data_IF_806798060764
#
_entry.id   IF_806798060764
#
_cell.length_a   1.000
_cell.length_b   1.000
_cell.length_c   1.000
_cell.angle_alpha   90.00
_cell.angle_beta   90.00
_cell.angle_gamma   90.00
#
_symmetry.space_group_name_H-M   'P 1'
#
loop_
_entity.id
_entity.type
_entity.pdbx_description
1 polymer ?
#
# COMPACT_ATOMS: atom_id res chain seq x y z
N UNK A 1 12.43 22.83 9.32
CA UNK A 1 11.02 22.09 9.28
C UNK A 1 11.52 20.93 8.87
N UNK A 2 10.47 20.13 9.52
CA UNK A 2 10.93 18.68 8.45
C UNK A 2 9.79 18.41 7.38
N UNK A 3 10.61 17.96 6.29
CA UNK A 3 9.38 17.57 4.84
C UNK A 3 9.31 16.35 4.85
N UNK A 4 9.93 15.37 5.99
CA UNK A 4 9.78 14.13 5.24
C UNK A 4 9.41 13.33 6.81
N UNK A 5 8.78 12.22 7.30
CA UNK A 5 8.94 11.49 8.53
C UNK A 5 9.03 10.08 7.96
N UNK A 6 9.82 9.08 8.37
CA UNK A 6 9.80 7.95 8.11
C UNK A 6 8.92 6.86 8.80
N UNK A 7 8.05 5.80 8.21
CA UNK A 7 7.15 5.25 8.95
C UNK A 7 7.70 3.73 8.51
N UNK A 8 7.16 2.84 9.54
CA UNK A 8 7.59 1.60 9.27
C UNK A 8 6.46 0.98 8.56
N UNK A 9 6.49 -0.56 8.14
CA UNK A 9 5.73 -1.42 7.38
C UNK A 9 4.22 -1.51 8.81
N UNK A 10 3.45 -1.83 7.71
CA UNK A 10 2.44 -2.81 8.54
C UNK A 10 1.65 -1.64 10.27
N UNK A 11 2.50 -0.36 10.15
CA UNK A 11 1.88 0.16 11.29
C UNK A 11 0.90 1.09 10.36
N UNK A 12 -0.55 1.22 11.49
CA UNK A 12 -1.42 2.17 10.80
C UNK A 12 -1.03 3.73 11.89
N UNK A 13 -1.25 4.65 10.89
CA UNK A 13 -0.99 6.15 11.62
C UNK A 13 -2.17 6.71 10.42
N UNK A 14 -2.30 7.79 11.40
CA UNK A 14 -3.16 9.44 10.70
C UNK A 14 -2.11 10.26 10.16
N UNK A 15 -2.53 10.70 8.75
CA UNK A 15 -2.35 11.56 8.07
C UNK A 15 -3.02 13.02 7.85
N UNK A 16 -4.37 12.80 8.48
CA UNK A 16 -4.96 13.66 8.38
C UNK A 16 -6.19 13.31 9.34
N UNK A 17 -7.61 14.40 9.82
CA UNK A 17 -8.43 14.28 9.96
C UNK A 17 -9.20 13.05 9.10
N UNK A 18 -9.47 11.96 10.13
CA UNK A 18 -10.22 11.19 9.12
C UNK A 18 -9.78 10.23 8.31
N UNK A 19 -8.29 9.91 7.56
CA UNK A 19 -7.35 9.75 6.68
C UNK A 19 -6.28 8.68 7.31
N UNK A 20 -6.54 7.67 7.87
CA UNK A 20 -5.19 6.65 8.17
C UNK A 20 -4.42 5.91 7.12
N UNK A 21 -3.13 5.35 7.27
CA UNK A 21 -2.14 4.81 6.44
C UNK A 21 -1.86 3.81 7.08
N UNK A 22 -1.61 2.49 6.23
CA UNK A 22 -0.57 1.95 6.62
C UNK A 22 0.05 1.35 5.35
N UNK A 23 1.33 1.26 5.33
CA UNK A 23 2.55 0.78 4.31
C UNK A 23 2.76 -0.54 4.40
N UNK A 24 2.65 -1.58 3.42
CA UNK A 24 2.77 -2.86 3.32
C UNK A 24 3.61 -3.18 1.95
N UNK A 25 4.89 -4.17 2.76
CA UNK A 25 6.04 -4.27 1.58
C UNK A 25 5.37 -5.10 0.40
N UNK A 26 5.71 -3.71 -0.82
CA UNK A 26 5.29 -4.24 -2.34
C UNK A 26 6.40 -5.23 -2.63
N UNK A 27 7.53 -5.49 -2.33
CA UNK A 27 8.56 -6.79 -2.85
C UNK A 27 9.22 -6.15 -4.49
N UNK A 28 8.90 -5.11 -4.92
CA UNK A 28 9.47 -4.39 -5.90
C UNK A 28 10.67 -3.59 -5.96
N UNK A 29 11.24 -3.03 -4.60
CA UNK A 29 12.74 -2.57 -4.19
C UNK A 29 12.27 -2.33 -3.08
N UNK A 30 13.37 -2.10 -2.73
CA UNK A 30 14.08 -1.87 -1.41
C UNK A 30 12.92 -0.56 -0.73
N UNK A 31 12.34 -0.99 -0.05
CA UNK A 31 11.37 0.57 0.37
C UNK A 31 10.36 0.88 0.03
N UNK A 32 9.77 -0.31 -1.05
CA UNK A 32 8.52 0.28 -2.04
C UNK A 32 7.26 -0.61 -0.84
N UNK A 33 6.28 0.18 -1.33
CA UNK A 33 4.90 -0.20 -0.39
C UNK A 33 3.70 -0.19 -1.42
N UNK A 34 2.97 -1.24 -0.81
CA UNK A 34 1.60 -1.12 -1.22
C UNK A 34 0.98 -0.20 -0.04
N UNK A 35 0.25 0.86 -0.41
CA UNK A 35 -0.70 1.51 0.29
C UNK A 35 -2.09 1.37 0.58
N UNK A 36 -1.93 0.99 1.83
CA UNK A 36 -4.37 1.24 2.45
C UNK A 36 -4.47 2.30 3.21
N UNK A 37 -5.06 2.48 2.73
CA UNK A 37 -5.66 4.26 2.89
C UNK A 37 -7.36 3.77 3.40
N UNK A 38 -7.15 4.54 4.69
CA UNK A 38 -9.27 4.22 5.56
C UNK A 38 -9.11 5.95 5.33
N UNK A 39 -10.37 6.03 4.47
CA UNK A 39 -10.83 7.08 4.43
C UNK A 39 -12.45 7.37 5.48
N UNK A 40 -12.50 7.96 6.64
CA UNK A 40 -13.71 8.07 7.21
C UNK A 40 -14.34 9.57 6.85
N UNK A 41 -15.77 9.23 6.54
CA UNK A 41 -16.74 9.97 6.46
C UNK A 41 -17.94 9.92 7.22
N UNK A 42 -18.08 10.54 8.59
CA UNK A 42 -19.11 10.61 9.32
C UNK A 42 -19.38 9.09 9.75
N UNK A 43 -20.18 8.61 9.87
CA UNK A 43 -20.04 7.13 10.28
C UNK A 43 -20.01 5.70 9.45
N UNK A 44 -19.30 6.50 7.90
CA UNK A 44 -18.72 5.43 6.93
C UNK A 44 -17.01 5.45 6.85
N UNK A 45 -16.86 4.09 6.46
CA UNK A 45 -15.06 4.12 6.21
C UNK A 45 -15.52 2.95 5.34
N UNK A 46 -14.43 3.91 4.33
CA UNK A 46 -14.22 3.22 3.00
C UNK A 46 -12.48 2.89 3.09
N UNK A 47 -11.93 2.04 2.23
CA UNK A 47 -10.44 1.48 2.16
C UNK A 47 -10.44 1.49 0.66
N UNK A 48 -9.09 2.23 0.39
CA UNK A 48 -8.65 2.21 -1.00
C UNK A 48 -6.99 1.58 -1.11
N UNK A 49 -7.05 1.02 -1.40
CA UNK A 49 -5.54 0.00 -1.70
C UNK A 49 -4.73 0.40 -3.25
N UNK A 50 -3.40 1.35 -2.97
CA UNK A 50 -2.97 1.61 -4.06
C UNK A 50 -1.48 0.43 -4.00
N UNK A 51 -1.40 -0.11 -5.00
CA UNK A 51 -0.17 -1.16 -5.45
C UNK A 51 1.05 -0.75 -5.33
N UNK A 52 0.98 0.67 -5.76
CA UNK A 52 2.49 0.92 -6.38
C UNK A 52 2.88 -0.02 -7.63
N UNK A 53 4.31 -0.04 -7.87
CA UNK A 53 4.64 -0.98 -8.82
C UNK A 53 5.20 -2.49 -7.27
N UNK A 54 4.62 -4.00 -8.06
CA UNK A 54 4.59 -4.87 -7.62
C UNK A 54 5.69 -5.87 -7.82
N UNK A 55 6.36 -6.31 -7.12
CA UNK A 55 7.23 -6.98 -6.72
C UNK A 55 6.93 -8.27 -7.82
N UNK A 56 7.85 -9.41 -8.31
CA UNK A 56 7.28 -10.65 -8.76
C UNK A 56 7.44 -11.54 -7.46
N UNK A 57 6.33 -12.21 -7.48
CA UNK A 57 6.23 -13.72 -6.21
C UNK A 57 7.53 -14.54 -7.13
N UNK A 58 8.12 -14.83 -5.99
CA UNK A 58 9.32 -15.42 -5.71
C UNK A 58 10.23 -14.76 -6.36
N UNK A 59 10.76 -14.02 -6.09
CA UNK A 59 12.35 -13.56 -6.15
C UNK A 59 13.18 -13.92 -5.48
N UNK A 60 14.66 -14.04 -5.76
CA UNK A 60 15.50 -14.18 -5.10
C UNK A 60 16.05 -13.43 -3.91
N UNK A 61 15.92 -11.86 -4.20
CA UNK A 61 16.38 -11.00 -3.61
C UNK A 61 15.45 -10.24 -2.66
N UNK A 62 14.49 -10.16 -3.36
CA UNK A 62 12.98 -9.31 -2.22
C UNK A 62 12.35 -10.11 -1.88
N UNK A 63 11.60 -9.85 -0.85
CA UNK A 63 10.02 -10.61 -0.14
C UNK A 63 9.12 -10.35 -1.22
N UNK A 64 8.22 -11.62 -0.37
CA UNK A 64 7.13 -12.12 -1.45
C UNK A 64 5.97 -10.30 -1.43
N UNK A 65 5.37 -10.08 -2.29
CA UNK A 65 4.32 -8.65 -2.15
C UNK A 65 3.86 -9.21 -0.98
N UNK A 66 3.67 -8.31 0.08
CA UNK A 66 2.52 -8.46 1.26
C UNK A 66 1.02 -8.64 0.45
N UNK A 67 0.35 -9.96 1.62
CA UNK A 67 -0.98 -9.81 1.25
C UNK A 67 -2.13 -8.91 2.19
N UNK A 68 -2.45 -8.72 0.59
CA UNK A 68 -4.01 -7.35 1.40
C UNK A 68 -5.57 -7.86 1.66
N UNK A 69 -5.76 -7.93 2.47
CA UNK A 69 -7.26 -9.32 2.84
C UNK A 69 -8.38 -8.60 2.45
N UNK A 70 -8.06 -7.21 2.34
CA UNK A 70 -9.95 -6.74 2.09
C UNK A 70 -9.33 -5.42 1.32
N UNK A 71 -10.12 -4.92 0.37
CA UNK A 71 -10.57 -3.51 0.19
C UNK A 71 -11.90 -2.59 -0.52
N UNK A 72 -12.15 -2.10 -0.68
CA UNK A 72 -13.34 -1.62 -1.06
C UNK A 72 -13.02 -1.02 -2.56
N UNK A 73 -12.19 -0.68 -2.68
CA UNK A 73 -12.00 -0.19 -4.19
C UNK A 73 -9.57 -0.44 -4.02
N UNK A 74 -9.78 -0.84 -5.12
CA UNK A 74 -8.03 -1.52 -5.65
C UNK A 74 -7.49 -0.38 -7.04
N UNK A 75 -6.73 0.06 -6.75
CA UNK A 75 -5.86 0.85 -7.53
C UNK A 75 -4.62 0.04 -8.16
N UNK A 76 -3.95 -0.35 -8.90
CA UNK A 76 -3.11 -1.20 -9.66
C UNK A 76 -2.31 -0.84 -10.63
N UNK A 77 -1.34 -1.46 -10.59
CA UNK A 77 -0.51 -1.02 -11.54
C UNK A 77 -0.59 -2.13 -12.72
N UNK A 78 -0.24 -1.52 -13.84
CA UNK A 78 -0.53 -2.28 -15.33
C UNK A 78 0.74 -2.39 -15.99
N UNK A 79 2.07 -2.81 -15.70
CA UNK A 79 3.03 -2.56 -16.42
C UNK A 79 3.09 -3.62 -17.27
N UNK A 80 2.63 -5.10 -17.20
CA UNK A 80 2.22 -6.21 -17.96
C UNK A 80 1.03 -6.85 -18.12
N UNK A 81 0.10 -5.92 -17.91
CA UNK A 81 -1.72 -6.29 -18.23
C UNK A 81 -1.72 -6.63 -19.36
N UNK A 82 -0.80 -6.86 -20.40
CA UNK A 82 -1.22 -7.45 -22.17
C UNK A 82 -0.62 -8.50 -21.90
N UNK A 83 0.39 -8.91 -20.72
CA UNK A 83 0.81 -10.51 -21.04
C UNK A 83 -0.18 -11.31 -21.03
N UNK A 84 -0.13 -12.47 -21.71
CA UNK A 84 -1.02 -13.69 -21.36
C UNK A 84 -0.37 -15.03 -21.28
#
# INVERSE_FOLDING_TARGET
MVLFQPTTYDDVFDVAPGIRVRFRDAGHMLGSAILEVWLKENDEEVKVVFSGDLGQQESVLERDPAVVEDAHFVVIESTYGDRR
#
